data_IF_397453224157
#
_entry.id   IF_397453224157
#
_cell.length_a   1.000
_cell.length_b   1.000
_cell.length_c   1.000
_cell.angle_alpha   90.00
_cell.angle_beta   90.00
_cell.angle_gamma   90.00
#
_symmetry.space_group_name_H-M   'P 1'
#
loop_
_entity.id
_entity.type
_entity.pdbx_description
1 polymer ?
#
# COMPACT_ATOMS: atom_id res chain seq x y z
N UNK A 1 -8.10 -9.74 -15.31
CA UNK A 1 -7.82 -8.78 -14.49
C UNK A 1 -7.14 -9.39 -13.43
N UNK A 2 -5.08 -9.84 -14.19
CA UNK A 2 -4.75 -10.52 -12.44
C UNK A 2 -4.67 -9.45 -11.37
N UNK A 3 -4.38 -7.92 -11.03
CA UNK A 3 -5.02 -7.34 -9.86
C UNK A 3 -5.72 -7.26 -9.29
N UNK A 4 -7.13 -7.16 -9.95
CA UNK A 4 -8.11 -7.36 -9.44
C UNK A 4 -8.95 -9.01 -8.66
N UNK A 5 -8.28 -10.37 -9.48
CA UNK A 5 -8.46 -10.96 -8.64
C UNK A 5 -7.24 -11.42 -7.72
N UNK A 6 -6.27 -10.95 -7.67
CA UNK A 6 -5.43 -10.65 -6.08
C UNK A 6 -5.72 -10.12 -4.92
N UNK A 7 -6.14 -8.76 -5.23
CA UNK A 7 -6.77 -8.26 -4.44
C UNK A 7 -8.31 -8.73 -3.94
N UNK A 8 -8.91 -9.55 -4.36
CA UNK A 8 -10.10 -10.16 -3.93
C UNK A 8 -9.51 -11.14 -2.93
N UNK A 9 -8.68 -12.54 -3.52
CA UNK A 9 -7.99 -12.94 -2.80
C UNK A 9 -7.75 -12.60 -1.46
N UNK A 10 -6.87 -11.43 -1.21
CA UNK A 10 -6.57 -10.65 -0.14
C UNK A 10 -8.09 -10.10 0.53
N UNK A 11 -8.79 -9.72 0.31
CA UNK A 11 -10.22 -9.30 0.99
C UNK A 11 -10.42 -10.78 1.78
N UNK A 12 -10.40 -12.19 0.50
CA UNK A 12 -11.41 -13.13 1.22
C UNK A 12 -10.11 -13.70 2.82
N UNK A 13 -8.82 -13.51 2.37
CA UNK A 13 -7.72 -13.48 3.63
C UNK A 13 -8.17 -12.67 4.47
N UNK A 14 -8.51 -11.37 4.63
CA UNK A 14 -8.87 -10.68 5.32
C UNK A 14 -10.11 -11.02 6.37
N UNK A 15 -10.87 -11.25 5.59
CA UNK A 15 -12.44 -11.85 5.36
C UNK A 15 -12.24 -13.29 6.84
N UNK A 16 -11.78 -14.50 6.44
CA UNK A 16 -10.89 -15.39 7.33
C UNK A 16 -10.30 -15.40 8.29
N UNK A 17 -9.52 -14.89 8.16
CA UNK A 17 -8.23 -14.71 8.75
C UNK A 17 -7.94 -13.38 9.38
N UNK A 18 -8.23 -12.22 10.07
CA UNK A 18 -7.59 -11.09 10.03
C UNK A 18 -6.09 -10.57 10.20
N UNK A 19 -5.76 -11.39 11.09
CA UNK A 19 -4.55 -10.99 12.02
C UNK A 19 -3.49 -11.24 10.93
N UNK A 20 -3.73 -12.67 10.12
CA UNK A 20 -3.29 -13.06 8.37
C UNK A 20 -3.32 -11.94 7.75
N UNK A 21 -4.87 -11.60 7.35
CA UNK A 21 -4.65 -10.67 6.55
C UNK A 21 -3.97 -9.53 6.67
N UNK A 22 -3.87 -8.92 7.88
CA UNK A 22 -2.91 -7.45 8.37
C UNK A 22 -1.59 -8.01 8.14
N UNK A 23 -1.21 -8.63 8.76
CA UNK A 23 0.54 -9.40 8.18
C UNK A 23 0.70 -8.97 7.12
N UNK A 24 -0.25 -9.85 5.69
CA UNK A 24 0.31 -10.23 4.72
C UNK A 24 -0.15 -8.25 3.56
N UNK A 25 -0.88 -7.58 4.58
CA UNK A 25 -1.22 -6.64 3.62
C UNK A 25 0.33 -5.68 4.02
N UNK A 26 0.41 -5.59 5.65
CA UNK A 26 1.60 -4.95 5.83
C UNK A 26 2.84 -4.91 5.19
N UNK A 27 3.59 -6.44 4.94
CA UNK A 27 4.47 -7.12 4.18
C UNK A 27 4.25 -6.60 2.48
N UNK A 28 3.30 -7.21 2.25
CA UNK A 28 2.80 -6.66 0.48
C UNK A 28 3.01 -5.15 0.34
N UNK A 29 2.47 -4.03 1.39
CA UNK A 29 2.95 -2.48 0.99
C UNK A 29 4.95 -2.28 1.01
N UNK A 30 5.14 -3.17 2.37
CA UNK A 30 6.67 -3.01 2.39
C UNK A 30 7.72 -3.55 0.87
N UNK A 31 7.03 -4.98 0.40
CA UNK A 31 7.44 -5.21 -1.32
C UNK A 31 7.57 -4.28 -2.52
N UNK A 32 5.76 -3.55 -1.70
CA UNK A 32 5.83 -2.23 -3.11
C UNK A 32 6.20 -1.36 -2.89
N UNK A 33 6.98 -0.73 -2.14
CA UNK A 33 7.85 0.38 -1.69
C UNK A 33 8.81 0.09 -1.87
N UNK A 34 9.38 -0.97 -1.57
CA UNK A 34 11.15 -1.27 -2.44
C UNK A 34 10.85 -1.55 -3.64
N UNK A 35 10.39 -2.51 -4.51
CA UNK A 35 10.61 -3.27 -5.61
C UNK A 35 9.91 -2.56 -6.45
N UNK A 36 8.60 -1.60 -6.27
CA UNK A 36 7.70 -0.76 -7.49
C UNK A 36 8.67 0.65 -7.21
N UNK A 37 8.06 1.39 -6.08
CA UNK A 37 8.64 2.85 -5.49
C UNK A 37 10.48 3.11 -5.30
N UNK A 38 11.14 2.06 -5.18
CA UNK A 38 12.58 2.55 -4.97
C UNK A 38 13.10 2.04 -6.27
N UNK A 39 13.01 1.22 -6.48
CA UNK A 39 13.47 0.37 -7.88
C UNK A 39 13.24 0.63 -9.00
N UNK A 40 12.15 0.70 -8.93
CA UNK A 40 11.26 1.29 -10.27
C UNK A 40 11.91 3.01 -10.62
N UNK A 41 11.96 3.66 -9.71
CA UNK A 41 12.14 4.93 -10.01
C UNK A 41 13.69 5.55 -9.65
N UNK A 42 14.66 4.41 -9.37
CA UNK A 42 15.96 5.08 -9.81
C UNK A 42 16.39 4.00 -10.72
N UNK A 43 16.00 3.09 -11.37
CA UNK A 43 16.72 2.33 -12.55
C UNK A 43 15.96 2.66 -13.55
N UNK A 44 14.34 2.98 -13.88
CA UNK A 44 13.51 3.13 -14.84
C UNK A 44 12.49 4.43 -14.49
N UNK A 45 12.87 5.69 -14.40
CA UNK A 45 12.18 6.44 -13.90
C UNK A 45 11.34 7.03 -14.90
N UNK A 46 11.59 6.86 -16.41
CA UNK A 46 10.47 7.34 -17.40
C UNK A 46 9.49 6.05 -17.01
N UNK A 47 9.72 4.75 -16.37
CA UNK A 47 8.59 3.98 -16.57
C UNK A 47 7.48 4.52 -15.23
N UNK A 48 8.05 4.90 -14.33
CA UNK A 48 7.17 5.12 -13.02
C UNK A 48 6.58 6.27 -13.21
N UNK A 49 6.77 7.15 -14.58
CA UNK A 49 6.33 8.63 -14.89
C UNK A 49 5.20 7.94 -15.73
N UNK A 50 5.72 7.19 -16.57
CA UNK A 50 4.42 6.07 -17.07
C UNK A 50 3.13 5.61 -16.35
N UNK A 51 3.45 5.03 -15.21
CA UNK A 51 2.30 4.70 -14.11
C UNK A 51 1.18 5.58 -13.96
N UNK A 52 1.42 7.23 -14.20
CA UNK A 52 0.15 8.05 -14.13
C UNK A 52 -0.09 8.40 -15.82
N UNK A 53 0.31 7.88 -16.86
CA UNK A 53 0.31 8.84 -18.13
C UNK A 53 0.34 7.57 -19.00
N UNK A 54 -0.02 6.32 -19.20
CA UNK A 54 0.43 5.40 -20.14
C UNK A 54 -1.27 5.27 -20.11
N UNK A 55 -2.36 5.41 -19.38
CA UNK A 55 -3.55 4.65 -19.09
C UNK A 55 -4.61 5.83 -18.13
N UNK A 56 -4.37 7.09 -17.94
CA UNK A 56 -4.81 7.92 -16.94
C UNK A 56 -6.64 7.30 -16.98
N UNK A 57 -7.44 7.60 -15.26
CA UNK A 57 -8.72 8.00 -15.46
C UNK A 57 -8.99 8.44 -15.27
N UNK A 58 -7.86 9.24 -14.92
CA UNK A 58 -8.53 10.88 -14.38
C UNK A 58 -7.48 11.64 -15.25
N UNK A 59 -7.99 12.76 -16.14
CA UNK A 59 -6.64 13.83 -16.86
C UNK A 59 -5.80 14.59 -15.79
N UNK A 60 -6.53 15.08 -14.41
CA UNK A 60 -5.63 15.82 -13.80
C UNK A 60 -4.14 15.31 -13.17
N UNK A 61 -4.62 13.64 -13.45
CA UNK A 61 -3.66 13.03 -12.44
C UNK A 61 -2.26 12.92 -13.71
N UNK A 62 -2.54 12.57 -15.17
CA UNK A 62 -2.17 12.75 -16.48
C UNK A 62 -1.20 14.32 -16.28
N UNK A 63 -2.25 15.44 -16.32
CA UNK A 63 -1.24 16.44 -16.23
C UNK A 63 -0.06 16.50 -15.45
N UNK A 64 -0.38 16.09 -13.73
CA UNK A 64 0.33 16.15 -13.03
C UNK A 64 1.98 15.29 -12.68
N UNK A 65 1.67 14.00 -13.57
CA UNK A 65 2.52 13.09 -13.83
C UNK A 65 3.65 14.09 -15.04
N UNK A 66 2.80 13.88 -15.74
CA UNK A 66 3.35 14.53 -17.10
C UNK A 66 4.38 15.98 -16.82
N UNK A 67 3.89 17.06 -15.54
CA UNK A 67 4.31 18.53 -15.60
C UNK A 67 4.95 18.33 -14.28
N UNK A 68 4.45 17.20 -13.13
CA UNK A 68 5.28 17.69 -11.59
C UNK A 68 5.98 16.71 -11.68
N UNK A 69 5.65 15.37 -11.74
CA UNK A 69 6.27 14.36 -10.98
C UNK A 69 7.70 13.84 -12.27
N UNK A 70 7.65 14.24 -13.61
CA UNK A 70 8.37 14.29 -14.54
C UNK A 70 9.64 14.99 -14.36
N UNK A 71 9.93 15.65 -13.37
CA UNK A 71 10.77 16.75 -13.41
C UNK A 71 11.66 16.50 -12.63
N UNK A 72 10.83 15.40 -11.42
CA UNK A 72 12.06 14.55 -10.74
C UNK A 72 11.28 13.44 -9.84
N UNK A 73 11.47 12.40 -10.91
CA UNK A 73 10.77 11.32 -10.28
C UNK A 73 10.96 10.49 -9.23
N UNK A 74 12.44 10.46 -8.79
CA UNK A 74 13.31 10.13 -7.66
C UNK A 74 12.93 10.80 -7.00
N UNK A 75 12.32 11.82 -6.18
CA UNK A 75 11.87 12.64 -5.31
C UNK A 75 9.77 11.66 -4.89
N UNK A 76 9.21 11.70 -6.14
CA UNK A 76 7.63 11.70 -5.72
C UNK A 76 8.05 9.75 -5.65
N UNK A 77 9.05 9.30 -6.12
CA UNK A 77 8.82 7.81 -5.87
C UNK A 77 9.39 7.14 -4.40
N UNK A 78 10.46 8.15 -4.03
CA UNK A 78 10.84 8.07 -2.45
C UNK A 78 9.98 8.51 -1.58
N UNK A 79 9.32 9.52 -1.76
CA UNK A 79 8.18 9.90 -0.84
C UNK A 79 7.40 8.79 -1.00
N UNK A 80 6.51 8.46 -1.72
CA UNK A 80 5.74 7.24 -1.94
C UNK A 80 6.29 5.94 -1.47
N UNK A 81 7.35 5.90 -1.55
CA UNK A 81 7.95 4.32 -0.80
C UNK A 81 8.28 4.76 0.85
N UNK A 82 8.32 5.83 1.36
CA UNK A 82 8.47 6.34 2.66
C UNK A 82 7.53 6.31 3.53
N UNK A 83 6.05 6.94 2.68
CA UNK A 83 4.60 7.06 3.16
C UNK A 83 4.38 5.35 3.08
N UNK A 84 4.79 4.53 2.02
CA UNK A 84 4.42 3.07 2.19
C UNK A 84 4.77 2.10 3.36
N UNK A 85 6.28 2.55 3.46
CA UNK A 85 7.21 1.97 5.08
C UNK A 85 6.50 1.72 5.81
N UNK A 86 6.28 3.62 6.30
CA UNK A 86 5.59 4.01 7.30
C UNK A 86 4.08 3.17 8.06
N UNK A 87 3.46 3.38 6.92
CA UNK A 87 2.37 2.89 6.76
C UNK A 87 2.21 1.43 6.79
N UNK A 88 2.89 0.13 6.68
CA UNK A 88 3.50 -0.66 6.44
C UNK A 88 3.92 -1.46 7.98
N UNK A 89 5.06 -0.33 8.70
CA UNK A 89 5.30 -0.87 9.90
C UNK A 89 4.53 -0.28 11.08
N UNK A 90 3.51 0.64 10.69
CA UNK A 90 2.58 0.70 11.62
C UNK A 90 1.18 -0.29 11.48
N UNK A 91 1.50 -0.98 10.17
CA UNK A 91 0.00 -1.89 10.18
C UNK A 91 0.45 -3.01 10.84
N UNK A 92 1.95 -3.51 10.72
CA UNK A 92 2.52 -4.62 11.62
C UNK A 92 3.00 -4.54 13.24
N UNK A 93 2.71 -3.62 13.98
CA UNK A 93 2.88 -2.93 15.10
C UNK A 93 0.99 -3.30 15.67
N UNK A 94 1.04 -2.80 16.78
CA UNK A 94 -0.15 -3.20 17.56
C UNK A 94 -1.24 -2.11 18.20
N UNK A 95 -1.86 -2.29 18.62
CA UNK A 95 -3.38 -1.38 19.30
C UNK A 95 -3.79 -0.15 17.91
N UNK A 96 -3.48 0.63 18.42
CA UNK A 96 -3.79 1.91 18.11
C UNK A 96 -2.97 2.20 16.32
N UNK A 97 -1.39 1.46 16.80
CA UNK A 97 -0.95 2.05 15.78
C UNK A 97 -1.04 1.41 14.60
N UNK A 98 -1.46 -0.25 14.45
CA UNK A 98 -1.81 -0.77 13.80
C UNK A 98 -3.12 -0.27 12.81
N UNK A 99 -4.28 0.23 13.75
CA UNK A 99 -5.56 1.01 13.35
C UNK A 99 -5.01 1.98 11.91
N UNK A 100 -4.32 3.15 12.65
CA UNK A 100 -3.37 3.89 12.13
C UNK A 100 -2.83 3.65 10.60
N UNK A 101 -1.99 2.52 10.83
CA UNK A 101 -1.90 1.76 9.32
C UNK A 101 -2.02 1.43 8.35
N UNK A 102 -3.82 1.17 9.04
CA UNK A 102 -4.68 0.17 7.80
C UNK A 102 -5.21 2.03 7.26
N UNK A 103 -5.84 2.86 8.69
CA UNK A 103 -6.30 4.28 7.55
C UNK A 103 -5.15 4.40 6.97
N UNK A 104 -4.03 4.91 6.85
CA UNK A 104 -3.25 5.35 5.64
C UNK A 104 -2.92 4.03 4.57
N UNK A 105 -3.45 2.98 4.52
CA UNK A 105 -3.29 2.18 3.52
C UNK A 105 -4.27 2.32 2.69
N UNK A 106 -5.76 2.50 3.35
CA UNK A 106 -7.02 3.07 2.59
C UNK A 106 -6.30 4.38 1.95
N UNK A 107 -6.14 5.57 2.39
CA UNK A 107 -5.61 6.73 2.10
C UNK A 107 -4.80 6.75 0.82
N UNK A 108 -3.98 5.61 0.94
CA UNK A 108 -2.89 5.15 0.08
C UNK A 108 -3.40 4.63 -1.43
N UNK A 109 -4.58 3.58 -1.14
CA UNK A 109 -4.92 2.55 -2.37
C UNK A 109 -6.11 3.91 -2.89
N UNK A 110 -6.75 4.83 -2.30
CA UNK A 110 -8.08 5.85 -2.82
C UNK A 110 -7.10 7.14 -3.62
N UNK A 111 -5.82 6.94 -2.98
CA UNK A 111 -5.00 8.38 -3.48
C UNK A 111 -4.77 7.54 -5.36
N UNK A 112 -4.26 6.52 -5.40
CA UNK A 112 -3.62 6.21 -6.49
C UNK A 112 -4.13 5.74 -7.20
N UNK A 113 -5.50 5.25 -7.09
CA UNK A 113 -6.82 4.70 -7.62
C UNK A 113 -6.75 5.33 -9.03
N UNK A 114 -6.80 6.87 -9.19
CA UNK A 114 -7.03 7.58 -10.62
C UNK A 114 -5.94 7.40 -11.56
N UNK A 115 -4.82 6.75 -11.42
CA UNK A 115 -3.28 6.54 -11.97
C UNK A 115 -4.00 5.62 -13.28
N UNK A 116 -4.47 4.79 -13.12
CA UNK A 116 -4.59 4.34 -14.23
C UNK A 116 -6.07 2.92 -13.93
N UNK A 117 -6.18 2.21 -15.13
CA UNK A 117 -6.60 0.66 -15.44
C UNK A 117 -5.79 -0.48 -14.53
N UNK A 118 -4.61 -0.15 -14.38
CA UNK A 118 -4.22 -1.03 -13.62
C UNK A 118 -4.34 -0.75 -12.41
N UNK A 119 -4.76 0.17 -11.39
CA UNK A 119 -5.31 0.11 -10.23
C UNK A 119 -6.96 0.10 -9.82
N UNK A 120 -7.48 -0.72 -10.56
CA UNK A 120 -8.81 -0.95 -10.64
C UNK A 120 -9.40 -1.67 -9.67
N UNK A 121 -8.19 -2.75 -8.96
CA UNK A 121 -7.96 -3.31 -7.86
C UNK A 121 -8.39 -3.01 -6.26
N UNK A 122 -7.90 -1.62 -7.06
CA UNK A 122 -7.49 -1.18 -5.35
C UNK A 122 -8.38 -0.72 -4.12
N UNK A 123 -9.99 -0.36 -4.77
CA UNK A 123 -11.40 -0.74 -4.32
C UNK A 123 -11.01 -1.40 -3.23
N UNK A 124 -11.15 -2.84 -4.11
CA UNK A 124 -11.18 -3.94 -3.23
C UNK A 124 -10.23 -4.34 -2.22
N UNK A 125 -8.98 -4.23 -2.10
CA UNK A 125 -8.28 -4.07 -1.21
C UNK A 125 -8.46 -3.06 -0.10
N UNK A 126 -8.77 -1.33 -0.72
CA UNK A 126 -9.38 -0.77 0.76
C UNK A 126 -10.42 -1.11 1.11
N UNK A 127 -11.43 -2.13 0.87
CA UNK A 127 -12.45 -2.80 1.34
C UNK A 127 -11.95 -3.52 2.46
N UNK A 128 -11.22 -4.20 2.49
CA UNK A 128 -10.11 -5.32 3.12
C UNK A 128 -9.75 -4.88 4.69
N UNK A 129 -9.03 -3.39 4.08
CA UNK A 129 -8.30 -3.01 5.03
C UNK A 129 -9.69 -1.84 5.73
N UNK A 130 -10.47 -1.36 5.43
CA UNK A 130 -11.55 -1.01 6.30
C UNK A 130 -12.30 -1.93 7.18
N UNK A 131 -12.44 -3.23 6.66
CA UNK A 131 -12.64 -4.32 7.55
C UNK A 131 -11.87 -5.00 8.48
N UNK A 132 -10.59 -4.92 8.21
CA UNK A 132 -9.58 -5.02 9.49
C UNK A 132 -9.40 -3.95 10.28
N UNK A 133 -10.28 -2.51 10.36
CA UNK A 133 -10.11 -1.53 10.99
C UNK A 133 -11.10 -1.96 12.15
N UNK A 134 -11.75 -3.07 11.99
CA UNK A 134 -12.77 -3.03 12.78
C UNK A 134 -12.72 -4.69 13.94
N UNK A 135 -10.95 -4.76 13.32
CA UNK A 135 -10.63 -5.83 14.44
C UNK A 135 -9.37 -5.16 15.54
N UNK A 136 -9.59 -5.82 16.89
CA UNK A 136 -8.79 -5.59 17.43
C UNK A 136 -7.32 -6.42 17.50
N UNK A 137 -5.94 -5.84 17.51
CA UNK A 137 -4.92 -5.81 17.50
C UNK A 137 -3.65 -5.98 19.01
N UNK A 138 -3.66 -7.11 19.35
CA UNK A 138 -2.82 -6.69 20.63
C UNK A 138 -1.73 -7.35 20.50
N UNK A 139 -1.27 -7.71 19.35
CA UNK A 139 0.47 -8.44 19.19
C UNK A 139 0.61 -7.47 17.84
N UNK A 140 1.95 -7.20 18.16
CA UNK A 140 2.75 -6.94 17.11
C UNK A 140 3.42 -8.47 16.37
N UNK A 141 3.84 -8.21 14.87
CA UNK A 141 4.34 -8.91 14.06
C UNK A 141 5.80 -9.81 14.91
N UNK A 142 6.51 -8.57 15.39
CA UNK A 142 7.71 -9.27 16.48
C UNK A 142 7.13 -10.36 17.52
N UNK A 143 5.93 -9.95 17.89
CA UNK A 143 5.50 -10.67 19.23
C UNK A 143 5.05 -11.78 19.13
N UNK A 144 4.32 -12.09 17.45
CA UNK A 144 4.06 -13.21 17.40
C UNK A 144 5.18 -14.15 16.58
N UNK A 145 6.52 -13.66 16.42
CA UNK A 145 7.20 -14.41 15.99
C UNK A 145 8.34 -14.83 16.94
N UNK A 146 8.03 -14.19 18.44
CA UNK A 146 8.84 -14.74 19.65
C UNK A 146 9.65 -13.56 19.73
N UNK A 147 10.01 -12.58 19.23
CA UNK A 147 10.88 -11.42 19.03
C UNK A 147 11.12 -10.41 20.06
N UNK A 148 9.68 -10.18 20.39
CA UNK A 148 9.39 -9.06 20.72
C UNK A 148 9.33 -9.14 22.52
N UNK A 149 9.42 -8.18 23.69
CA UNK A 149 9.74 -8.36 25.00
C UNK A 149 8.20 -8.22 24.96
N UNK A 150 7.71 -9.73 26.25
CA UNK A 150 6.08 -9.49 26.57
C UNK A 150 6.16 -7.98 27.78
N UNK A 151 5.69 -6.95 27.21
CA UNK A 151 5.16 -6.35 28.05
C UNK A 151 3.90 -6.78 28.82
N UNK A 152 3.89 -7.21 30.33
CA UNK A 152 3.24 -7.30 31.02
C UNK A 152 2.58 -6.39 31.25
#
# INVERSE_FOLDING_TARGET
>A
MPWSAFCALVLLLCLTGPHAGRIFVGIFFLLMAVAVNVVLVLVAPNQFVALGTDAPIFPPYEWFFENVVALVPPMFGLLAAAYEVTVAVMMLSKGRHAKWGLVGGVVFLVAIMPLGIWTLGNPIMAVALVYLLTKEYDRSLLQMLGLGTRTR
#
